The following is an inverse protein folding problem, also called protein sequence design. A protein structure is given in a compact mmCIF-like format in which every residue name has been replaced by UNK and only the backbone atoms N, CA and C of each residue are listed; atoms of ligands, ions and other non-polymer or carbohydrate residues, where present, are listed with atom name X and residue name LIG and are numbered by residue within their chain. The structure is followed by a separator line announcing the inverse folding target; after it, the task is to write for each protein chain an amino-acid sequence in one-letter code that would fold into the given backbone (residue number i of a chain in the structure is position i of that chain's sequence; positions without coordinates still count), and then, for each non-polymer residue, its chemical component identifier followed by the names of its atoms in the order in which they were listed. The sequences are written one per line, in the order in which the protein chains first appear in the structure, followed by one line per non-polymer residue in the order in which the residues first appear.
data_IF_684810615388
#
_entry.id   IF_684810615388
#
_cell.length_a   1.000
_cell.length_b   1.000
_cell.length_c   1.000
_cell.angle_alpha   90.00
_cell.angle_beta   90.00
_cell.angle_gamma   90.00
#
_symmetry.space_group_name_H-M   'P 1'
#
loop_
_entity.id
_entity.type
_entity.pdbx_description
1 polymer ?
#
# COMPACT_ATOMS: atom_id res chain seq x y z
N UNK A 1 -22.53 -29.15 -3.38
CA UNK A 1 -23.56 -28.22 -2.98
C UNK A 1 -22.82 -26.89 -3.56
N UNK A 2 -23.12 -26.39 -4.67
CA UNK A 2 -22.12 -25.23 -5.16
C UNK A 2 -22.71 -24.04 -4.07
N UNK A 3 -22.03 -22.94 -4.07
CA UNK A 3 -22.10 -21.98 -3.00
C UNK A 3 -22.37 -20.36 -4.11
N UNK A 4 -23.86 -20.00 -3.89
CA UNK A 4 -23.99 -18.93 -4.52
C UNK A 4 -22.68 -18.13 -4.60
N UNK A 5 -22.57 -17.08 -5.45
CA UNK A 5 -21.81 -15.95 -5.80
C UNK A 5 -22.37 -14.94 -4.88
N UNK A 6 -20.98 -14.24 -4.18
CA UNK A 6 -21.01 -13.80 -3.13
C UNK A 6 -21.79 -12.10 -3.74
N UNK A 7 -22.75 -11.70 -4.78
CA UNK A 7 -23.29 -10.84 -5.39
C UNK A 7 -23.71 -10.03 -4.22
N UNK A 8 -23.90 -9.75 -2.74
CA UNK A 8 -24.58 -9.37 -1.79
C UNK A 8 -23.10 -8.42 -1.19
N UNK A 9 -22.22 -9.00 -1.27
CA UNK A 9 -20.35 -8.58 -0.46
C UNK A 9 -20.30 -7.46 -1.85
N UNK A 10 -20.67 -7.84 -3.31
CA UNK A 10 -19.87 -6.77 -4.26
C UNK A 10 -20.71 -5.51 -4.28
N UNK A 11 -22.24 -5.94 -3.97
CA UNK A 11 -23.41 -4.59 -4.30
C UNK A 11 -23.02 -4.05 -3.09
N UNK A 12 -22.64 -4.33 -1.83
CA UNK A 12 -22.08 -3.57 -0.96
C UNK A 12 -20.81 -2.88 -0.71
N UNK A 13 -20.15 -3.05 -1.89
CA UNK A 13 -18.91 -2.30 -2.50
C UNK A 13 -18.84 -1.43 -3.35
N UNK A 14 -20.30 -1.46 -4.10
CA UNK A 14 -20.69 -0.04 -4.61
C UNK A 14 -21.52 1.07 -3.56
N UNK A 15 -22.31 0.41 -2.77
CA UNK A 15 -23.34 1.27 -1.84
C UNK A 15 -21.98 2.19 -0.94
N UNK A 16 -21.22 1.44 -0.28
CA UNK A 16 -20.07 1.72 0.78
C UNK A 16 -19.51 3.19 -0.05
N UNK A 17 -19.54 3.53 -1.90
CA UNK A 17 -18.54 4.36 -2.07
C UNK A 17 -18.90 4.59 -3.35
N UNK A 18 -20.21 5.70 -3.40
CA UNK A 18 -21.45 5.72 -4.28
C UNK A 18 -20.22 6.03 -6.02
N UNK A 19 -19.59 6.55 -5.96
CA UNK A 19 -18.72 6.83 -6.99
C UNK A 19 -18.12 5.46 -8.02
N UNK A 20 -18.22 4.13 -6.98
CA UNK A 20 -17.68 2.91 -7.78
C UNK A 20 -19.47 1.95 -8.12
N UNK A 21 -20.01 2.67 -7.90
CA UNK A 21 -21.76 1.99 -8.30
C UNK A 21 -21.54 1.19 -9.67
N UNK A 22 -20.25 1.63 -10.54
CA UNK A 22 -20.03 0.89 -11.38
C UNK A 22 -19.52 -0.70 -11.90
N UNK A 23 -18.41 -1.18 -10.24
CA UNK A 23 -17.61 -2.33 -9.81
C UNK A 23 -18.50 -3.28 -9.76
N UNK A 24 -20.28 -3.27 -9.40
CA UNK A 24 -21.04 -4.30 -8.95
C UNK A 24 -21.13 -4.55 -10.46
N UNK A 25 -21.79 -3.56 -11.31
CA UNK A 25 -22.11 -3.69 -13.02
C UNK A 25 -21.12 -4.21 -13.76
N UNK A 26 -19.82 -3.86 -13.83
CA UNK A 26 -18.52 -5.24 -13.77
C UNK A 26 -18.10 -6.09 -14.01
N UNK A 27 -18.68 -6.24 -12.45
CA UNK A 27 -18.08 -7.90 -11.76
C UNK A 27 -19.20 -8.77 -12.21
N UNK A 28 -20.99 -7.95 -12.49
CA UNK A 28 -21.81 -8.88 -13.05
C UNK A 28 -22.11 -9.11 -14.52
N UNK A 29 -21.46 -8.34 -15.37
CA UNK A 29 -20.80 -8.58 -16.47
C UNK A 29 -20.06 -9.53 -16.65
N UNK A 30 -19.13 -9.52 -15.84
CA UNK A 30 -17.66 -10.56 -16.27
C UNK A 30 -18.37 -12.18 -15.85
N UNK A 31 -19.17 -11.85 -14.76
CA UNK A 31 -19.38 -13.19 -14.35
C UNK A 31 -20.47 -13.86 -15.53
N UNK A 32 -21.23 -12.89 -16.11
CA UNK A 32 -22.42 -13.03 -17.25
C UNK A 32 -21.47 -13.78 -18.37
N UNK A 33 -20.18 -13.12 -19.07
CA UNK A 33 -19.35 -13.51 -19.66
C UNK A 33 -18.77 -14.83 -19.63
N UNK A 34 -18.56 -14.85 -18.32
CA UNK A 34 -17.26 -15.98 -17.72
C UNK A 34 -18.23 -17.51 -17.83
N UNK A 35 -19.87 -17.45 -18.05
CA UNK A 35 -20.50 -18.50 -18.18
C UNK A 35 -20.67 -19.50 -16.40
N UNK A 36 -21.36 -20.68 -16.72
CA UNK A 36 -21.05 -21.28 -16.14
C UNK A 36 -20.58 -22.42 -16.74
N UNK A 37 -18.99 -22.62 -16.08
CA UNK A 37 -18.18 -23.49 -16.77
C UNK A 37 -18.41 -24.87 -17.03
N UNK A 38 -18.69 -25.62 -17.97
CA UNK A 38 -19.00 -26.62 -17.85
C UNK A 38 -17.78 -28.02 -17.47
N UNK A 39 -17.73 -27.92 -16.27
CA UNK A 39 -16.60 -28.57 -15.58
C UNK A 39 -17.20 -29.52 -15.14
N UNK A 40 -17.30 -30.55 -14.32
CA UNK A 40 -17.62 -31.66 -13.36
C UNK A 40 -16.43 -31.29 -12.15
N UNK A 41 -16.72 -30.87 -10.82
CA UNK A 41 -16.05 -30.55 -9.78
C UNK A 41 -15.61 -31.75 -9.25
N UNK A 42 -14.07 -32.29 -9.89
CA UNK A 42 -13.18 -33.23 -9.32
C UNK A 42 -12.51 -33.06 -8.55
N UNK A 43 -11.74 -33.83 -7.52
CA UNK A 43 -10.66 -34.13 -6.50
C UNK A 43 -8.98 -33.14 -7.22
N UNK A 44 -9.07 -33.37 -8.41
CA UNK A 44 -8.35 -32.90 -9.01
C UNK A 44 -8.56 -31.43 -9.64
N UNK A 45 -9.67 -30.82 -10.18
CA UNK A 45 -10.03 -29.58 -10.67
C UNK A 45 -9.89 -28.83 -9.47
N UNK A 46 -10.45 -29.13 -8.22
CA UNK A 46 -9.79 -28.51 -6.85
C UNK A 46 -8.77 -28.33 -6.85
N UNK A 47 -8.02 -29.18 -6.74
CA UNK A 47 -6.58 -29.32 -6.42
C UNK A 47 -5.55 -28.24 -7.31
N UNK A 48 -5.86 -28.18 -8.87
CA UNK A 48 -5.88 -27.04 -9.61
C UNK A 48 -6.28 -25.98 -9.29
N UNK A 49 -7.30 -25.66 -8.94
CA UNK A 49 -7.94 -24.79 -8.16
C UNK A 49 -7.28 -24.15 -6.84
N UNK A 50 -6.81 -24.53 -6.35
CA UNK A 50 -6.37 -24.68 -4.90
C UNK A 50 -4.95 -23.80 -5.22
N UNK A 51 -4.09 -24.72 -6.52
CA UNK A 51 -2.86 -24.79 -6.88
C UNK A 51 -2.23 -23.08 -7.23
N UNK A 52 -3.36 -22.52 -8.25
CA UNK A 52 -4.04 -21.61 -8.86
C UNK A 52 -3.83 -20.23 -8.01
N UNK A 53 -5.07 -20.22 -6.84
CA UNK A 53 -5.62 -19.43 -6.05
C UNK A 53 -4.13 -19.24 -4.87
N UNK A 54 -3.25 -20.30 -4.59
CA UNK A 54 -2.43 -20.43 -4.01
C UNK A 54 -0.98 -19.47 -4.62
N UNK A 55 -0.82 -20.05 -5.79
CA UNK A 55 0.13 -19.15 -6.53
C UNK A 55 0.49 -18.72 -7.14
N UNK A 56 -0.92 -18.17 -8.05
CA UNK A 56 -0.87 -16.95 -8.99
C UNK A 56 -1.86 -16.17 -8.44
N UNK A 57 -2.42 -16.19 -7.30
CA UNK A 57 -3.42 -15.01 -6.73
C UNK A 57 -2.49 -14.46 -5.63
N UNK A 58 -2.56 -15.54 -4.38
CA UNK A 58 -2.00 -15.01 -2.65
C UNK A 58 -0.85 -14.89 -2.96
N UNK A 59 -0.09 -15.27 -3.72
CA UNK A 59 1.66 -15.32 -3.66
C UNK A 59 1.47 -13.87 -4.46
N UNK A 60 1.59 -14.04 -5.46
CA UNK A 60 1.31 -12.40 -6.13
C UNK A 60 0.96 -11.01 -5.33
N UNK A 61 -0.43 -11.07 -4.66
CA UNK A 61 -0.86 -10.44 -3.58
C UNK A 61 0.65 -10.37 -2.84
N UNK A 62 0.99 -11.20 -2.02
CA UNK A 62 1.85 -11.07 -1.11
C UNK A 62 3.21 -10.27 -1.52
N UNK A 63 3.81 -10.45 -2.63
CA UNK A 63 4.85 -10.18 -3.11
C UNK A 63 4.31 -8.38 -3.63
N UNK A 64 3.59 -8.13 -4.35
CA UNK A 64 3.39 -6.90 -4.39
C UNK A 64 3.52 -5.98 -3.17
N UNK A 65 2.78 -7.03 -2.35
CA UNK A 65 2.29 -5.84 -0.71
C UNK A 65 3.77 -5.54 0.02
N UNK A 66 4.92 -6.83 0.07
CA UNK A 66 5.99 -6.56 0.41
C UNK A 66 7.17 -5.65 -0.75
N UNK A 67 6.80 -5.51 -1.87
CA UNK A 67 7.89 -4.56 -2.41
C UNK A 67 7.13 -2.94 -2.31
N UNK A 68 6.02 -3.11 -1.95
CA UNK A 68 5.56 -1.85 -2.12
C UNK A 68 5.77 -1.40 -0.35
N UNK A 69 5.74 -1.97 0.26
CA UNK A 69 6.04 -1.94 1.99
C UNK A 69 7.68 -1.23 1.86
N UNK A 70 8.63 -2.18 0.80
CA UNK A 70 10.08 -2.07 0.84
C UNK A 70 10.20 -0.84 0.52
N UNK A 71 9.76 -0.28 -1.04
CA UNK A 71 9.49 1.21 -1.59
C UNK A 71 9.28 2.24 -1.08
N UNK A 72 7.96 1.93 -0.22
CA UNK A 72 7.44 2.96 1.18
C UNK A 72 8.94 3.23 2.27
N UNK A 73 9.13 2.17 2.67
CA UNK A 73 10.00 2.32 3.96
C UNK A 73 11.27 3.33 3.24
N UNK A 74 11.63 2.59 2.58
CA UNK A 74 13.29 3.13 2.30
C UNK A 74 12.97 4.49 1.62
N UNK A 75 11.32 4.89 1.28
CA UNK A 75 11.65 6.32 0.38
C UNK A 75 11.33 7.33 2.17
N UNK A 76 10.63 6.84 3.41
CA UNK A 76 10.37 7.67 3.96
C UNK A 76 11.71 7.27 4.80
N UNK A 77 12.67 6.73 4.80
CA UNK A 77 13.70 6.66 5.34
C UNK A 77 14.73 7.32 4.90
N UNK A 78 15.15 7.74 3.46
CA UNK A 78 16.08 8.31 2.71
C UNK A 78 15.86 9.59 2.67
N UNK A 79 14.22 9.97 2.56
CA UNK A 79 14.12 11.68 2.66
C UNK A 79 14.11 12.29 3.82
N UNK A 80 13.72 10.99 5.05
CA UNK A 80 14.39 11.45 6.45
C UNK A 80 15.91 11.98 7.19
N UNK A 81 16.95 11.27 5.84
CA UNK A 81 18.03 11.20 6.31
C UNK A 81 18.52 12.31 5.75
N UNK A 82 18.04 12.91 4.13
CA UNK A 82 18.48 13.71 3.31
C UNK A 82 17.74 15.16 4.35
N UNK A 83 16.62 15.36 4.96
CA UNK A 83 15.87 16.27 5.65
C UNK A 83 16.67 16.25 7.14
N UNK A 84 17.10 15.72 7.56
CA UNK A 84 18.10 15.57 8.53
C UNK A 84 19.50 16.03 8.11
N UNK A 85 19.99 15.70 6.72
CA UNK A 85 21.26 16.09 6.19
C UNK A 85 20.93 17.69 6.03
N UNK A 86 20.16 18.57 5.54
CA UNK A 86 19.88 19.69 4.71
C UNK A 86 19.69 20.31 6.42
N UNK A 87 19.13 20.05 7.21
CA UNK A 87 19.18 20.80 8.66
C UNK A 87 20.54 20.67 9.56
N UNK A 88 21.18 19.89 9.34
CA UNK A 88 22.97 19.71 9.77
C UNK A 88 23.59 20.75 8.54
N UNK A 89 23.12 20.62 7.86
CA UNK A 89 23.94 21.80 6.98
C UNK A 89 23.97 23.10 7.30
N UNK A 90 22.67 24.04 7.15
CA UNK A 90 22.46 24.73 7.76
C UNK A 90 22.53 25.35 9.29
N UNK A 91 22.66 24.50 9.93
CA UNK A 91 23.57 24.20 11.55
C UNK A 91 25.00 24.74 11.24
N UNK A 92 25.64 23.85 10.19
CA UNK A 92 27.08 24.13 9.80
C UNK A 92 27.42 25.76 8.96
N UNK A 93 26.46 26.08 8.42
CA UNK A 93 26.47 27.15 7.65
C UNK A 93 26.51 28.41 8.49
N UNK A 94 25.78 28.05 9.73
CA UNK A 94 25.46 29.55 10.41
C UNK A 94 26.63 29.50 11.16
N UNK A 95 26.77 28.34 12.19
CA UNK A 95 27.90 28.59 13.04
C UNK A 95 29.53 28.59 12.14
N UNK A 96 29.56 28.19 11.12
CA UNK A 96 30.94 28.17 10.54
C UNK A 96 31.02 30.28 9.95
N UNK A 97 29.62 30.92 9.80
CA UNK A 97 29.52 31.97 9.30
C UNK A 97 29.60 33.08 10.95
N UNK A 98 29.38 32.90 11.70
CA UNK A 98 29.47 32.91 13.45
C UNK A 98 30.85 33.09 13.38
N UNK A 99 31.96 31.83 13.42
CA UNK A 99 33.20 31.98 13.55
C UNK A 99 33.94 32.44 12.62
N UNK A 100 33.64 32.86 11.56
CA UNK A 100 34.33 33.91 9.96
C UNK A 100 34.59 35.34 10.76
N UNK A 101 33.07 35.76 11.36
CA UNK A 101 32.85 36.92 11.82
C UNK A 101 33.43 37.08 13.41
N UNK A 102 33.52 36.41 13.85
CA UNK A 102 34.04 36.66 15.53
C UNK A 102 35.81 36.42 14.72
N UNK A 103 36.54 36.08 13.78
CA UNK A 103 37.55 35.83 13.78
C UNK A 103 38.25 36.68 13.01
N UNK A 104 37.46 37.90 12.41
CA UNK A 104 37.75 38.71 11.09
C UNK A 104 38.21 38.52 9.95
N UNK A 105 37.82 37.15 9.96
CA UNK A 105 38.02 35.97 8.40
C UNK A 105 37.60 36.32 7.15
N UNK A 106 36.11 37.42 7.69
CA UNK A 106 35.34 37.17 6.74
C UNK A 106 35.76 37.19 5.35
N UNK A 107 35.75 36.81 4.04
CA UNK A 107 35.83 36.66 2.84
C UNK A 107 34.37 36.86 2.42
N UNK A 108 34.24 38.36 1.16
CA UNK A 108 32.90 38.36 0.64
C UNK A 108 31.99 36.85 -0.11
N UNK A 109 33.32 36.23 -0.59
CA UNK A 109 32.89 34.67 -1.53
C UNK A 109 32.27 34.10 -0.36
N UNK A 110 33.05 33.73 0.97
CA UNK A 110 32.30 32.69 1.73
C UNK A 110 31.03 32.98 2.15
N UNK A 111 31.25 34.15 2.64
CA UNK A 111 29.84 34.45 3.30
C UNK A 111 28.33 34.67 2.09
N UNK A 112 28.77 34.71 1.03
CA UNK A 112 27.25 34.84 0.20
C UNK A 112 26.63 33.30 0.26
N UNK A 113 28.12 32.37 0.27
CA UNK A 113 27.56 30.72 0.10
C UNK A 113 26.95 30.12 0.72
N UNK A 114 27.43 30.60 2.48
CA UNK A 114 26.63 30.38 3.56
C UNK A 114 25.86 31.26 3.86
N UNK A 115 25.48 32.17 3.85
CA UNK A 115 24.19 32.81 3.62
C UNK A 115 23.07 32.12 2.58
N UNK A 116 23.70 32.15 1.29
CA UNK A 116 22.69 31.03 0.72
C UNK A 116 22.29 29.49 0.41
N UNK A 117 23.28 29.23 1.67
CA UNK A 117 23.18 27.62 1.95
C UNK A 117 21.93 27.79 2.83
N UNK A 118 22.62 28.54 4.21
CA UNK A 118 21.33 29.04 5.60
C UNK A 118 20.16 29.09 4.78
N UNK A 119 19.38 30.14 3.76
CA UNK A 119 18.70 30.37 3.22
C UNK A 119 17.67 29.32 2.11
N UNK A 120 18.43 28.38 1.85
CA UNK A 120 18.47 27.48 1.37
C UNK A 120 17.45 26.13 1.37
N UNK A 121 18.82 25.62 2.28
CA UNK A 121 18.87 24.22 2.76
C UNK A 121 17.72 24.14 3.70
N UNK A 122 17.01 25.13 4.49
CA UNK A 122 15.94 24.83 5.30
C UNK A 122 14.37 24.38 4.50
N UNK A 123 14.69 25.37 3.30
CA UNK A 123 13.54 25.24 2.43
C UNK A 123 13.32 23.58 1.49
N UNK A 124 14.77 23.16 1.15
CA UNK A 124 14.81 21.64 0.80
C UNK A 124 14.62 20.79 1.72
N UNK A 125 14.94 21.08 2.94
CA UNK A 125 14.62 19.96 4.13
C UNK A 125 12.83 19.87 4.64
N UNK A 126 12.67 21.67 4.05
CA UNK A 126 10.76 21.46 4.51
C UNK A 126 10.23 21.01 3.18
N UNK A 127 10.24 20.84 2.03
CA UNK A 127 10.11 20.42 0.96
C UNK A 127 10.06 18.62 0.98
N UNK A 128 11.11 17.86 1.57
CA UNK A 128 11.41 16.66 1.68
C UNK A 128 10.33 16.48 2.95
N UNK A 129 10.06 17.37 4.01
CA UNK A 129 9.25 16.83 4.95
C UNK A 129 7.64 16.80 4.52
N UNK A 130 7.86 17.81 3.74
CA UNK A 130 6.01 17.64 3.42
C UNK A 130 5.57 16.37 2.11
N UNK A 131 6.62 16.75 1.24
CA UNK A 131 6.34 14.99 0.39
C UNK A 131 6.17 14.17 1.46
N UNK A 132 6.52 13.95 2.36
CA UNK A 132 7.19 12.50 3.05
C UNK A 132 5.44 12.50 3.30
N UNK A 133 4.92 13.65 4.35
CA UNK A 133 4.06 14.06 5.14
C UNK A 133 2.53 14.00 3.99
N UNK A 134 2.70 14.32 2.68
CA UNK A 134 1.65 13.99 1.74
C UNK A 134 1.49 12.65 1.34
N UNK A 135 2.79 12.09 0.89
CA UNK A 135 2.61 10.59 0.08
C UNK A 135 2.50 9.99 1.11
N UNK A 136 2.03 9.87 2.42
CA UNK A 136 1.93 8.80 3.47
C UNK A 136 2.64 7.24 3.61
N UNK A 137 4.01 7.47 3.41
CA UNK A 137 4.83 6.44 3.10
C UNK A 137 5.11 5.85 4.60
N UNK A 138 4.39 6.20 5.57
CA UNK A 138 4.42 5.55 6.95
C UNK A 138 2.87 4.40 6.83
N UNK A 139 1.98 4.98 6.38
CA UNK A 139 0.84 4.46 6.81
C UNK A 139 0.86 3.37 5.29
N UNK A 140 1.23 3.66 4.48
CA UNK A 140 1.92 2.78 2.91
C UNK A 140 1.95 1.64 3.87
N UNK A 141 3.32 1.33 4.23
CA UNK A 141 4.26 0.37 4.40
C UNK A 141 3.28 -0.36 5.57
N UNK A 142 3.15 0.41 6.79
CA UNK A 142 2.65 -0.19 7.82
C UNK A 142 1.38 -1.30 7.29
N UNK A 143 0.36 -0.20 6.92
CA UNK A 143 -0.67 -1.29 6.16
C UNK A 143 -0.48 -2.37 5.14
N UNK A 144 0.68 -2.38 4.09
CA UNK A 144 0.72 -3.14 3.47
C UNK A 144 1.66 -4.65 4.34
N UNK A 145 2.25 -4.23 5.26
CA UNK A 145 2.89 -5.44 6.43
C UNK A 145 1.27 -5.75 7.52
N UNK A 146 0.31 -5.02 7.66
CA UNK A 146 -0.81 -5.81 7.96
C UNK A 146 -1.46 -6.58 6.85
N UNK A 147 -1.57 -5.84 5.60
CA UNK A 147 -2.28 -7.40 4.06
C UNK A 147 -1.58 -8.34 4.40
N UNK A 148 0.00 -8.05 4.17
CA UNK A 148 1.10 -9.70 4.33
C UNK A 148 0.72 -10.69 5.27
N UNK A 149 0.72 -9.96 6.42
CA UNK A 149 0.30 -11.15 7.54
C UNK A 149 -1.19 -11.26 7.42
N UNK A 150 -2.06 -10.71 7.38
CA UNK A 150 -3.87 -11.52 6.89
C UNK A 150 -3.49 -12.60 5.70
N UNK A 151 -2.80 -12.09 4.53
CA UNK A 151 -2.58 -12.58 3.43
C UNK A 151 -2.01 -14.00 3.63
N UNK A 152 -0.93 -14.45 4.25
CA UNK A 152 0.13 -15.20 4.86
C UNK A 152 -1.06 -16.20 6.01
N UNK A 153 -1.62 -15.70 6.46
CA UNK A 153 -2.81 -16.48 7.01
C UNK A 153 -3.69 -17.42 6.62
N UNK A 154 -4.43 -16.89 5.41
CA UNK A 154 -5.34 -16.96 4.29
C UNK A 154 -4.53 -18.37 3.52
N UNK A 155 -3.00 -18.15 2.93
CA UNK A 155 -2.47 -18.90 2.18
C UNK A 155 -1.90 -20.44 3.09
N UNK A 156 -1.69 -19.83 4.59
CA UNK A 156 -1.32 -21.34 5.23
C UNK A 156 -2.66 -22.19 5.40
N UNK A 157 -3.67 -21.63 5.76
CA UNK A 157 -5.26 -22.16 5.70
C UNK A 157 -4.92 -23.51 4.51
N UNK A 158 -4.74 -22.27 3.34
CA UNK A 158 -5.41 -23.06 1.94
C UNK A 158 -4.19 -24.39 2.15
N UNK A 159 -3.12 -24.34 2.19
CA UNK A 159 -2.12 -25.41 1.99
C UNK A 159 -2.28 -26.45 3.29
N UNK A 160 -2.95 -25.88 4.26
CA UNK A 160 -3.48 -26.92 5.33
C UNK A 160 -4.57 -28.35 4.63
N UNK A 161 -5.47 -27.44 3.46
CA UNK A 161 -6.04 -28.99 3.14
C UNK A 161 -5.84 -29.37 1.81
N UNK A 162 -4.62 -29.52 1.55
CA UNK A 162 -3.86 -30.47 0.55
C UNK A 162 -4.50 -32.06 0.64
N UNK A 163 -4.59 -32.23 -0.88
CA UNK A 163 -4.92 -33.48 -0.90
C UNK A 163 -6.39 -34.33 -0.88
N UNK A 164 -6.76 -35.53 -0.23
CA UNK A 164 -7.79 -35.63 -0.44
C UNK A 164 -8.99 -35.04 0.65
N UNK A 165 -8.34 -33.83 1.23
CA UNK A 165 -9.07 -33.12 1.90
C UNK A 165 -9.48 -31.69 1.61
N UNK A 166 -9.09 -31.18 0.47
CA UNK A 166 -9.48 -30.34 -0.58
C UNK A 166 -11.06 -30.16 -1.29
N UNK A 167 -11.79 -29.66 -0.27
CA UNK A 167 -13.41 -29.58 -0.32
C UNK A 167 -13.46 -28.58 -1.18
N UNK A 168 -14.62 -28.07 -2.16
CA UNK A 168 -15.04 -26.88 -2.60
C UNK A 168 -15.24 -25.75 -1.71
N UNK A 169 -15.63 -26.19 -0.47
CA UNK A 169 -16.63 -25.13 0.82
C UNK A 169 -15.61 -24.88 1.31
N UNK A 170 -13.85 -25.04 1.64
CA UNK A 170 -12.68 -25.13 2.37
C UNK A 170 -12.37 -24.12 0.96
N UNK A 171 -12.20 -24.59 0.18
CA UNK A 171 -11.41 -23.62 -1.05
C UNK A 171 -12.05 -22.27 -0.99
N UNK A 172 -13.57 -22.51 -0.94
CA UNK A 172 -14.49 -21.31 -1.52
C UNK A 172 -14.55 -20.20 -0.14
N UNK A 173 -14.12 -20.73 0.80
CA UNK A 173 -14.02 -20.05 2.05
C UNK A 173 -12.59 -19.49 2.58
N UNK A 174 -11.92 -20.02 1.93
CA UNK A 174 -10.43 -19.38 1.72
C UNK A 174 -10.10 -18.20 0.60
N UNK A 175 -11.11 -18.49 -0.20
CA UNK A 175 -10.92 -17.17 -1.48
C UNK A 175 -11.82 -16.44 -0.86
N UNK A 176 -12.68 -16.46 -0.62
CA UNK A 176 -14.01 -15.22 0.10
C UNK A 176 -13.14 -14.51 1.33
N UNK A 177 -12.65 -15.13 2.04
CA UNK A 177 -11.85 -14.38 3.34
C UNK A 177 -10.46 -13.75 2.78
N UNK A 178 -10.22 -14.18 1.65
CA UNK A 178 -9.00 -13.22 0.84
C UNK A 178 -9.60 -11.95 0.46
N UNK A 179 -10.71 -12.23 -0.57
CA UNK A 179 -11.42 -11.01 -1.26
C UNK A 179 -12.14 -9.67 -0.06
N UNK A 180 -12.28 -10.45 1.02
CA UNK A 180 -13.03 -9.61 2.46
C UNK A 180 -11.82 -8.88 2.85
N UNK A 181 -10.27 -9.60 2.79
CA UNK A 181 -9.37 -8.86 3.57
C UNK A 181 -9.21 -7.88 2.35
N UNK A 182 -9.31 -8.21 1.08
CA UNK A 182 -8.27 -7.10 0.43
C UNK A 182 -9.91 -5.87 0.05
N UNK A 183 -10.70 -6.00 0.29
CA UNK A 183 -11.99 -5.39 0.11
C UNK A 183 -11.84 -4.23 1.29
N UNK A 184 -12.01 -4.84 2.62
CA UNK A 184 -11.83 -4.21 3.55
C UNK A 184 -10.57 -2.90 3.63
N UNK A 185 -9.41 -3.23 2.98
CA UNK A 185 -8.15 -2.64 2.97
C UNK A 185 -8.78 -1.78 1.77
N UNK A 186 -9.38 -1.99 0.36
CA UNK A 186 -9.72 -1.33 -0.23
C UNK A 186 -10.71 0.06 0.17
N UNK A 187 -11.60 0.07 1.25
CA UNK A 187 -12.63 0.92 1.49
C UNK A 187 -11.96 1.33 2.31
N UNK A 188 -11.17 1.11 3.72
CA UNK A 188 -10.42 1.93 4.57
C UNK A 188 -9.35 3.03 3.60
N UNK A 189 -8.85 2.43 2.56
CA UNK A 189 -7.95 3.33 1.43
C UNK A 189 -8.95 4.89 1.30
N UNK A 190 -10.54 3.99 0.59
CA UNK A 190 -11.42 5.36 0.03
C UNK A 190 -11.94 6.44 1.24
N UNK A 191 -12.16 5.70 1.92
CA UNK A 191 -12.44 6.85 3.36
C UNK A 191 -11.59 7.64 3.75
N UNK A 192 -10.21 7.63 4.00
CA UNK A 192 -9.18 8.63 3.97
C UNK A 192 -9.36 9.65 2.77
N UNK A 193 -9.40 9.32 1.87
CA UNK A 193 -9.77 10.57 0.77
C UNK A 193 -10.78 11.05 0.74
N UNK A 194 -12.09 10.69 0.71
CA UNK A 194 -13.23 11.00 0.83
C UNK A 194 -13.23 12.34 2.22
N UNK A 195 -12.32 11.97 3.19
CA UNK A 195 -12.27 12.37 3.90
C UNK A 195 -11.59 14.14 3.92
N UNK A 196 -10.75 13.79 3.16
CA UNK A 196 -9.45 14.74 2.58
C UNK A 196 -10.12 15.23 1.31
N UNK A 197 -10.89 15.24 0.83
CA UNK A 197 -11.60 16.39 0.13
C UNK A 197 -12.63 17.23 0.78
N UNK A 198 -13.25 16.67 2.02
CA UNK A 198 -14.05 17.19 2.69
C UNK A 198 -13.28 18.50 3.44
N UNK A 199 -12.54 18.31 3.69
CA UNK A 199 -11.68 19.11 5.20
C UNK A 199 -10.87 20.28 3.78
N UNK A 200 -10.91 20.12 2.54
CA UNK A 200 -10.24 21.06 1.99
C UNK A 200 -11.25 22.21 1.30
N UNK A 201 -12.49 22.01 1.60
CA UNK A 201 -13.55 22.81 1.01
C UNK A 201 -14.09 23.63 2.17
#
# INVERSE_FOLDING_TARGET
AGRSMPFETVNELGADLPARGWVPLVYKAVIRDAGIAPVTVTGDSLATLQTYVGQARLVDQIEYHVKTMRRSEHAASWMRVLGLGFFGLTIAAVLIKIILWSTGRETLDWTFWLSLTAGVAPALAYILFAIRAQAEFEIVGQRSRRMIVRLKRVLLRLNRTRGAAVTSDALGTAILSAAEIMRHDAADWASIFDVKETEAG
#
